data_IF_561345636164
#
_entry.id   IF_561345636164
#
_cell.length_a   1.000
_cell.length_b   1.000
_cell.length_c   1.000
_cell.angle_alpha   90.00
_cell.angle_beta   90.00
_cell.angle_gamma   90.00
#
_symmetry.space_group_name_H-M   'P 1'
#
loop_
_entity.id
_entity.type
_entity.pdbx_description
1 polymer ?
#
# COMPACT_ATOMS: atom_id res chain seq x y z
N UNK A 1 -5.19 25.07 -22.76
CA UNK A 1 -3.90 25.46 -22.47
C UNK A 1 -3.49 26.79 -23.45
N UNK A 2 -2.84 27.48 -23.05
CA UNK A 2 -2.32 28.84 -24.14
C UNK A 2 -1.48 27.88 -24.46
N UNK A 3 -0.95 28.19 -26.33
CA UNK A 3 -0.20 27.50 -27.32
C UNK A 3 1.55 27.99 -26.53
N UNK A 4 1.96 27.52 -25.74
CA UNK A 4 3.51 27.69 -25.58
C UNK A 4 4.14 27.83 -26.56
N UNK A 5 5.01 28.99 -26.75
CA UNK A 5 6.05 29.32 -28.11
C UNK A 5 7.35 28.60 -27.66
N UNK A 6 7.23 27.61 -28.19
CA UNK A 6 8.09 26.83 -28.57
C UNK A 6 9.96 27.63 -28.30
N UNK A 7 9.86 28.54 -29.63
CA UNK A 7 10.90 29.42 -29.74
C UNK A 7 11.42 30.18 -28.72
N UNK A 8 10.82 30.61 -28.17
CA UNK A 8 10.56 31.75 -26.59
C UNK A 8 11.59 30.85 -25.49
N UNK A 9 10.74 29.68 -25.44
CA UNK A 9 10.51 29.37 -24.25
C UNK A 9 12.35 28.30 -23.95
N UNK A 10 12.71 27.80 -25.25
CA UNK A 10 14.27 27.89 -25.99
C UNK A 10 15.37 28.75 -25.89
N UNK A 11 15.05 29.84 -25.90
CA UNK A 11 15.83 31.34 -25.53
C UNK A 11 16.02 31.22 -24.17
N UNK A 12 14.28 31.00 -23.37
CA UNK A 12 14.67 31.94 -22.02
C UNK A 12 15.42 30.53 -21.44
N UNK A 13 15.22 29.12 -21.52
CA UNK A 13 15.93 27.75 -20.98
C UNK A 13 17.10 28.83 -21.21
N UNK A 14 18.00 28.63 -22.42
CA UNK A 14 19.69 28.68 -22.81
C UNK A 14 20.00 29.88 -21.67
N UNK A 15 18.95 31.08 -22.08
CA UNK A 15 19.76 32.10 -21.00
C UNK A 15 19.41 31.62 -19.46
N UNK A 16 18.10 30.81 -19.07
CA UNK A 16 18.78 30.06 -17.87
C UNK A 16 19.66 29.66 -17.58
N UNK A 17 20.29 28.80 -18.23
CA UNK A 17 21.56 27.85 -18.47
C UNK A 17 22.78 29.19 -17.97
N UNK A 18 22.82 30.02 -18.43
CA UNK A 18 23.75 31.46 -18.23
C UNK A 18 23.97 31.28 -16.67
N UNK A 19 23.14 31.17 -15.92
CA UNK A 19 23.39 31.54 -14.77
C UNK A 19 23.57 30.13 -13.67
N UNK A 20 24.15 29.17 -14.69
CA UNK A 20 24.33 27.61 -13.36
C UNK A 20 25.40 28.09 -13.10
N UNK A 21 26.10 28.67 -13.05
CA UNK A 21 27.47 28.83 -11.77
C UNK A 21 27.32 29.67 -10.89
N UNK A 22 25.67 29.97 -10.99
CA UNK A 22 25.10 31.36 -9.56
C UNK A 22 24.17 31.06 -9.13
N UNK A 23 24.08 30.08 -8.37
CA UNK A 23 23.14 29.11 -7.70
C UNK A 23 21.58 29.98 -7.69
N UNK A 24 22.43 31.43 -6.64
CA UNK A 24 20.89 32.33 -5.96
C UNK A 24 20.65 32.85 -7.69
N UNK A 25 20.79 33.49 -8.73
CA UNK A 25 20.59 34.10 -9.70
C UNK A 25 19.79 33.22 -10.38
N UNK A 26 20.41 31.64 -10.65
CA UNK A 26 19.38 30.58 -10.82
C UNK A 26 18.15 30.49 -10.92
N UNK A 27 18.52 30.28 -9.39
CA UNK A 27 16.86 30.73 -8.47
C UNK A 27 15.92 31.35 -8.82
N UNK A 28 16.34 32.99 -9.02
CA UNK A 28 15.89 33.94 -8.92
C UNK A 28 15.00 33.60 -10.32
N UNK A 29 15.69 33.75 -11.56
CA UNK A 29 15.19 33.88 -12.89
C UNK A 29 14.61 31.86 -13.06
N UNK A 30 14.72 31.24 -12.11
CA UNK A 30 13.92 30.14 -12.54
C UNK A 30 12.50 30.66 -12.39
N UNK A 31 12.31 31.30 -11.04
CA UNK A 31 11.29 31.56 -10.24
C UNK A 31 10.35 31.90 -11.08
N UNK A 32 10.80 33.05 -11.94
CA UNK A 32 10.48 34.19 -12.60
C UNK A 32 9.53 33.19 -14.43
N UNK A 33 10.69 32.23 -14.40
CA UNK A 33 10.41 31.09 -15.55
C UNK A 33 8.89 30.68 -15.32
N UNK A 34 9.22 29.66 -13.92
CA UNK A 34 8.21 28.57 -13.56
C UNK A 34 6.74 29.47 -13.74
N UNK A 35 7.07 30.99 -12.96
CA UNK A 35 5.72 31.25 -12.55
C UNK A 35 5.34 32.35 -14.15
N UNK A 36 6.37 32.88 -14.65
CA UNK A 36 5.46 33.04 -16.78
C UNK A 36 4.59 31.81 -16.71
N UNK A 37 5.70 30.48 -17.20
CA UNK A 37 4.44 29.60 -17.75
C UNK A 37 3.80 28.96 -16.95
N UNK A 38 2.75 29.28 -15.77
CA UNK A 38 1.71 28.90 -14.70
C UNK A 38 0.96 28.68 -15.68
N UNK A 39 -0.22 27.35 -15.35
CA UNK A 39 -1.15 27.55 -16.23
C UNK A 39 -2.60 28.27 -15.24
N UNK A 40 -2.92 29.44 -15.20
CA UNK A 40 -3.64 29.60 -14.86
C UNK A 40 -5.35 29.65 -15.13
N UNK A 41 -5.72 28.46 -16.13
CA UNK A 41 -6.61 28.04 -16.16
C UNK A 41 -7.03 26.56 -14.86
N UNK A 42 -5.84 26.73 -14.48
CA UNK A 42 -5.89 25.53 -12.89
C UNK A 42 -6.89 26.31 -11.45
N UNK A 43 -6.63 27.84 -11.42
CA UNK A 43 -6.47 28.49 -10.51
C UNK A 43 -7.97 28.28 -9.42
N UNK A 44 -8.86 27.26 -9.42
CA UNK A 44 -9.47 27.29 -8.81
C UNK A 44 -9.30 25.74 -7.41
N UNK A 45 -8.66 26.43 -6.42
CA UNK A 45 -8.72 25.60 -5.16
C UNK A 45 -6.97 25.25 -4.86
N UNK A 46 -6.34 25.66 -3.73
CA UNK A 46 -5.29 25.29 -3.23
C UNK A 46 -4.12 24.64 -4.11
N UNK A 47 -3.26 25.01 -3.60
CA UNK A 47 -1.65 25.46 -4.49
C UNK A 47 -1.13 24.20 -4.15
N UNK A 48 -1.27 22.66 -4.53
CA UNK A 48 -0.52 21.36 -3.98
C UNK A 48 -1.17 20.79 -5.23
N UNK A 49 -0.69 19.89 -6.40
CA UNK A 49 -0.76 19.04 -7.26
C UNK A 49 -1.57 17.56 -6.59
N UNK A 50 -2.21 17.11 -7.42
CA UNK A 50 -3.09 15.30 -6.95
C UNK A 50 -1.69 14.49 -6.50
N UNK A 51 -2.08 14.62 -5.34
CA UNK A 51 -1.48 13.65 -4.54
C UNK A 51 -0.05 14.16 -4.51
N UNK A 52 0.38 15.45 -4.53
CA UNK A 52 1.24 15.64 -3.99
C UNK A 52 0.96 16.35 -2.57
N UNK A 53 1.87 16.60 -1.53
CA UNK A 53 1.90 17.51 -0.60
C UNK A 53 3.02 19.02 -0.73
N UNK A 54 3.88 19.01 -2.05
CA UNK A 54 4.54 19.95 -2.24
C UNK A 54 3.29 21.39 -2.73
N UNK A 55 4.13 22.67 -2.56
CA UNK A 55 4.00 23.71 -3.51
C UNK A 55 4.40 23.13 -4.76
N UNK A 56 3.70 23.93 -5.82
CA UNK A 56 3.61 23.38 -6.53
C UNK A 56 3.35 24.99 -7.59
N UNK A 57 4.12 24.96 -8.85
CA UNK A 57 3.92 26.22 -9.96
C UNK A 57 3.07 25.80 -11.15
N UNK A 58 2.52 24.44 -11.01
CA UNK A 58 1.96 24.09 -11.63
C UNK A 58 2.13 24.36 -13.30
N UNK A 59 3.49 24.23 -13.36
CA UNK A 59 4.12 24.53 -15.23
C UNK A 59 3.97 23.57 -15.60
N UNK A 60 3.67 23.45 -17.15
CA UNK A 60 3.91 22.62 -18.00
C UNK A 60 5.05 21.82 -18.25
N UNK A 61 4.99 20.21 -17.85
CA UNK A 61 6.27 19.63 -18.28
C UNK A 61 6.91 19.90 -18.70
N UNK A 62 6.75 20.73 -20.26
CA UNK A 62 7.64 20.96 -21.62
C UNK A 62 8.31 21.77 -21.13
N UNK A 63 8.15 22.69 -20.13
CA UNK A 63 8.99 23.56 -19.50
C UNK A 63 10.19 23.54 -19.08
N UNK A 64 9.95 22.34 -17.86
CA UNK A 64 10.87 21.87 -17.14
C UNK A 64 12.04 20.42 -18.33
N UNK A 65 11.17 19.97 -19.19
CA UNK A 65 11.94 19.12 -20.29
C UNK A 65 12.95 20.08 -21.26
N UNK A 66 12.09 21.61 -21.37
CA UNK A 66 13.05 21.93 -22.02
C UNK A 66 14.74 23.09 -21.38
N UNK A 67 14.40 22.70 -19.82
CA UNK A 67 15.36 23.63 -19.07
C UNK A 67 16.45 21.95 -18.68
N UNK A 68 15.78 21.32 -18.39
CA UNK A 68 16.93 19.72 -18.40
C UNK A 68 17.74 19.92 -19.70
N UNK A 69 16.88 19.53 -21.15
CA UNK A 69 17.59 19.84 -22.09
C UNK A 69 18.49 20.90 -22.20
N UNK A 70 18.55 22.33 -21.94
CA UNK A 70 19.53 23.02 -21.47
C UNK A 70 20.65 23.39 -20.58
N UNK A 71 20.19 22.55 -19.47
CA UNK A 71 21.05 21.97 -18.32
C UNK A 71 22.17 21.06 -18.50
N UNK A 72 21.95 19.88 -19.45
CA UNK A 72 22.02 18.77 -19.63
C UNK A 72 23.60 18.54 -19.63
N UNK A 73 24.29 18.88 -20.63
CA UNK A 73 26.25 19.37 -21.22
C UNK A 73 26.52 20.03 -19.52
N UNK A 74 25.96 21.55 -19.65
CA UNK A 74 26.77 22.32 -18.62
C UNK A 74 27.00 21.31 -17.30
N UNK A 75 25.65 20.52 -16.40
CA UNK A 75 25.63 19.89 -15.54
C UNK A 75 26.74 18.84 -15.41
N UNK A 76 27.04 17.57 -16.42
CA UNK A 76 27.98 16.65 -17.28
C UNK A 76 29.07 17.54 -17.09
N UNK A 77 29.44 18.58 -17.03
CA UNK A 77 31.01 19.13 -17.23
C UNK A 77 31.10 19.73 -16.18
N UNK A 78 30.91 19.58 -15.12
CA UNK A 78 31.12 20.44 -13.75
C UNK A 78 30.27 19.89 -12.41
N UNK A 79 30.25 18.91 -12.14
CA UNK A 79 29.64 18.49 -11.54
C UNK A 79 29.60 18.38 -10.03
N UNK A 80 30.68 19.50 -9.81
CA UNK A 80 30.60 20.43 -8.33
C UNK A 80 29.48 21.27 -7.94
N UNK A 81 29.68 22.40 -9.54
CA UNK A 81 28.52 23.01 -9.29
C UNK A 81 27.09 22.27 -9.28
N UNK A 82 26.64 21.71 -9.98
CA UNK A 82 25.93 20.51 -10.25
C UNK A 82 24.53 20.19 -8.92
N UNK A 83 25.64 19.75 -8.39
CA UNK A 83 25.51 19.77 -6.63
C UNK A 83 25.00 20.41 -5.32
N UNK A 84 25.87 21.90 -6.23
CA UNK A 84 25.48 23.05 -5.59
C UNK A 84 23.97 23.77 -5.86
N UNK A 85 24.02 23.70 -6.99
CA UNK A 85 23.01 24.21 -7.61
C UNK A 85 21.83 23.26 -7.60
N UNK A 86 21.59 21.68 -6.89
CA UNK A 86 21.05 20.75 -6.94
C UNK A 86 20.27 20.92 -5.32
N UNK A 87 21.38 21.23 -4.18
CA UNK A 87 21.14 21.88 -3.01
C UNK A 87 19.87 23.06 -3.25
N UNK A 88 20.53 23.96 -3.70
CA UNK A 88 19.47 25.30 -3.46
C UNK A 88 18.21 25.09 -4.16
N UNK A 89 18.12 24.13 -5.47
CA UNK A 89 16.93 23.79 -5.97
C UNK A 89 15.73 22.41 -5.04
N UNK A 90 16.35 21.68 -4.49
CA UNK A 90 15.76 20.75 -2.99
C UNK A 90 15.35 21.60 -2.11
N UNK A 91 15.94 22.51 -1.60
CA UNK A 91 15.73 23.13 -0.37
C UNK A 91 14.76 24.25 -0.77
N UNK A 92 14.11 24.87 -1.92
CA UNK A 92 13.15 25.49 -2.12
C UNK A 92 11.81 24.42 -1.90
N UNK A 93 11.89 23.69 -2.40
CA UNK A 93 11.03 22.57 -1.67
C UNK A 93 9.34 22.51 -2.41
N UNK A 94 9.54 23.44 -3.58
CA UNK A 94 8.56 23.35 -4.92
C UNK A 94 8.84 22.02 -5.04
N UNK A 95 7.59 21.24 -5.88
CA UNK A 95 7.67 20.09 -7.21
C UNK A 95 9.01 20.16 -8.05
N UNK A 96 8.34 21.47 -8.59
CA UNK A 96 9.45 21.57 -9.97
C UNK A 96 10.97 21.26 -9.73
N UNK A 97 11.10 22.53 -8.56
CA UNK A 97 12.87 22.67 -8.55
C UNK A 97 13.08 21.02 -7.92
N UNK A 98 12.08 20.55 -7.10
CA UNK A 98 12.86 18.81 -6.28
C UNK A 98 13.20 18.08 -7.57
N UNK A 99 12.48 18.14 -8.63
CA UNK A 99 12.17 17.29 -9.87
C UNK A 99 13.49 17.92 -10.59
N UNK A 100 13.60 19.02 -10.84
CA UNK A 100 15.61 20.03 -11.03
C UNK A 100 16.21 18.90 -10.35
N UNK A 101 15.94 19.05 -9.21
CA UNK A 101 17.18 18.75 -8.13
C UNK A 101 17.54 17.59 -8.49
N UNK A 102 16.71 16.31 -8.56
CA UNK A 102 16.91 15.22 -8.99
C UNK A 102 17.54 15.03 -10.79
N UNK A 103 16.96 15.65 -11.64
CA UNK A 103 17.99 15.60 -12.86
C UNK A 103 19.25 15.88 -12.56
N UNK A 104 19.53 16.74 -11.84
CA UNK A 104 20.79 17.34 -12.13
C UNK A 104 21.93 15.84 -11.34
N UNK A 105 21.10 15.65 -10.26
CA UNK A 105 21.94 14.69 -9.81
C UNK A 105 22.18 13.59 -10.46
N UNK A 106 21.44 12.96 -11.32
CA UNK A 106 21.59 12.25 -12.74
C UNK A 106 22.29 12.50 -13.90
N UNK A 107 22.97 13.72 -13.61
CA UNK A 107 24.18 14.35 -14.38
C UNK A 107 25.61 13.71 -13.46
N UNK A 108 25.79 13.86 -12.55
CA UNK A 108 27.00 13.48 -11.59
C UNK A 108 27.23 11.97 -12.02
N UNK A 109 28.75 12.13 -12.08
CA UNK A 109 29.47 11.06 -12.69
C UNK A 109 29.51 10.12 -10.83
N UNK A 110 29.32 8.82 -10.84
CA UNK A 110 29.31 7.74 -9.66
C UNK A 110 30.05 8.05 -8.30
N UNK A 111 31.38 8.40 -9.30
CA UNK A 111 32.91 8.27 -8.35
C UNK A 111 32.51 9.74 -7.78
N UNK A 112 32.00 10.76 -8.04
CA UNK A 112 31.73 11.90 -6.62
C UNK A 112 30.88 11.20 -5.62
N UNK A 113 31.94 11.22 -4.49
CA UNK A 113 31.62 10.71 -3.06
C UNK A 113 30.90 11.25 -2.63
N UNK A 114 29.80 13.22 -2.99
CA UNK A 114 29.22 13.70 -2.60
C UNK A 114 27.73 13.49 -2.76
N UNK A 115 27.25 12.52 -3.97
CA UNK A 115 26.12 12.17 -4.57
C UNK A 115 25.55 11.06 -3.86
N UNK A 116 25.70 10.16 -3.24
CA UNK A 116 25.21 8.95 -2.56
C UNK A 116 24.71 9.51 -1.11
N UNK A 117 25.34 10.27 -0.46
CA UNK A 117 24.81 10.69 0.60
C UNK A 117 23.43 11.92 0.69
N UNK A 118 23.66 12.33 -0.22
CA UNK A 118 22.44 13.05 -0.90
C UNK A 118 21.15 12.38 -1.15
N UNK A 119 21.52 11.57 -2.49
CA UNK A 119 20.31 10.73 -2.45
C UNK A 119 19.91 9.73 -1.40
N UNK A 120 20.47 9.00 -0.54
CA UNK A 120 19.64 8.77 0.86
C UNK A 120 19.10 9.14 1.52
N UNK A 121 20.09 11.04 1.90
CA UNK A 121 18.65 12.07 2.93
C UNK A 121 17.85 11.99 1.85
N UNK A 122 17.75 12.13 1.14
CA UNK A 122 16.93 13.19 0.02
C UNK A 122 15.66 12.53 -0.06
N UNK A 123 16.05 10.52 -0.38
CA UNK A 123 14.97 9.64 -0.59
C UNK A 123 14.09 9.24 1.26
N UNK A 124 14.90 9.16 1.98
CA UNK A 124 14.02 9.36 3.37
C UNK A 124 13.66 10.46 3.80
N UNK A 125 13.69 11.43 3.63
CA UNK A 125 12.30 13.09 3.95
C UNK A 125 11.73 12.94 2.84
N UNK A 126 11.52 12.34 1.77
CA UNK A 126 10.62 13.34 0.63
C UNK A 126 9.61 11.79 0.74
N UNK A 127 8.03 12.37 1.05
CA UNK A 127 7.06 11.98 0.76
C UNK A 127 6.07 11.87 -0.69
N UNK A 128 6.09 12.80 -1.49
CA UNK A 128 5.76 12.99 -2.43
C UNK A 128 6.80 11.76 -3.62
N UNK A 129 5.67 10.96 -4.18
CA UNK A 129 5.65 9.77 -5.03
C UNK A 129 6.33 10.67 -6.54
N UNK A 130 6.06 11.43 -6.93
CA UNK A 130 6.79 11.95 -8.17
C UNK A 130 8.17 12.01 -7.83
N UNK A 131 8.67 13.02 -7.08
CA UNK A 131 9.48 13.53 -6.17
C UNK A 131 10.51 11.80 -5.67
N UNK A 132 10.32 11.07 -5.05
CA UNK A 132 10.75 9.66 -4.72
C UNK A 132 11.05 8.89 -6.27
N UNK A 133 10.10 8.67 -6.87
CA UNK A 133 10.35 7.95 -8.51
C UNK A 133 11.88 9.03 -9.30
N UNK A 134 11.54 10.38 -9.46
CA UNK A 134 12.53 10.74 -9.86
C UNK A 134 13.98 10.43 -9.20
N UNK A 135 14.21 10.66 -8.02
CA UNK A 135 15.41 9.82 -7.01
C UNK A 135 15.79 8.28 -7.23
N UNK A 136 14.73 7.68 -8.10
CA UNK A 136 15.25 6.34 -7.87
C UNK A 136 15.14 6.33 -9.49
N UNK A 137 15.20 6.84 -10.27
CA UNK A 137 15.05 6.76 -11.67
C UNK A 137 15.83 7.57 -12.39
N UNK A 138 15.65 9.06 -12.09
CA UNK A 138 16.45 10.07 -12.96
C UNK A 138 17.90 10.07 -12.13
N UNK A 139 18.32 10.54 -11.10
CA UNK A 139 18.99 10.67 -10.54
C UNK A 139 20.44 9.60 -10.40
N UNK A 140 19.80 8.31 -11.10
CA UNK A 140 20.66 7.18 -10.49
C UNK A 140 21.38 6.67 -12.31
N UNK A 141 20.67 7.72 -13.29
CA UNK A 141 20.82 7.30 -14.64
C UNK A 141 22.25 7.00 -15.32
N UNK A 142 23.45 7.87 -14.30
CA UNK A 142 24.55 7.68 -15.09
C UNK A 142 25.71 6.66 -13.66
N UNK A 143 25.38 6.09 -13.09
CA UNK A 143 25.33 5.31 -11.86
C UNK A 143 25.09 3.65 -12.72
N UNK A 144 24.06 3.59 -13.02
CA UNK A 144 23.35 3.15 -14.03
C UNK A 144 23.74 2.22 -15.20
N UNK A 145 24.74 3.31 -15.65
CA UNK A 145 24.78 3.48 -17.30
C UNK A 145 26.70 2.91 -17.31
N UNK A 146 27.12 3.88 -16.45
CA UNK A 146 28.58 3.71 -16.17
C UNK A 146 29.49 2.78 -15.10
N UNK A 147 28.31 2.73 -14.13
CA UNK A 147 29.02 1.52 -13.10
C UNK A 147 27.88 0.27 -12.98
N UNK A 148 26.97 -0.10 -13.26
CA UNK A 148 26.41 -1.11 -13.08
C UNK A 148 26.44 -1.92 -11.81
N UNK A 149 27.91 -2.51 -11.75
CA UNK A 149 28.04 -3.27 -10.02
C UNK A 149 27.61 -2.61 -9.39
N UNK A 150 28.61 -1.01 -9.17
CA UNK A 150 28.08 -0.31 -7.93
C UNK A 150 26.11 0.13 -8.03
N UNK A 151 26.16 0.28 -9.10
CA UNK A 151 24.21 0.63 -8.97
C UNK A 151 23.29 -0.93 -8.08
N UNK A 152 23.89 -2.21 -8.60
CA UNK A 152 23.25 -3.36 -7.97
C UNK A 152 23.56 -3.57 -6.68
N UNK A 153 25.07 -3.40 -6.32
CA UNK A 153 25.19 -2.95 -4.64
C UNK A 153 24.12 -1.96 -4.08
N UNK A 154 24.21 -0.57 -4.58
CA UNK A 154 22.92 0.23 -3.75
C UNK A 154 21.43 -0.93 -4.04
N UNK A 155 20.75 -0.78 -4.99
CA UNK A 155 19.79 -1.77 -5.11
C UNK A 155 19.60 -2.75 -4.17
N UNK A 156 20.51 -3.96 -3.96
CA UNK A 156 20.98 -5.06 -2.34
C UNK A 156 20.62 -4.66 -1.37
N UNK A 157 21.14 -3.54 -1.36
CA UNK A 157 20.67 -2.57 -0.17
C UNK A 157 19.54 -1.97 0.33
N UNK A 158 18.93 -1.55 -0.57
CA UNK A 158 17.09 -0.99 -0.75
C UNK A 158 16.43 -2.74 -0.49
N UNK A 159 16.90 -3.73 -1.01
CA UNK A 159 16.23 -4.89 -1.63
C UNK A 159 16.53 -6.04 0.25
N UNK A 160 17.24 -5.63 0.55
CA UNK A 160 17.37 -6.34 1.83
C UNK A 160 16.05 -7.03 2.91
N UNK A 161 16.55 -8.02 3.42
CA UNK A 161 15.27 -8.74 4.04
C UNK A 161 15.08 -7.63 5.27
N UNK A 162 16.01 -7.77 5.87
CA UNK A 162 15.18 -7.20 7.46
C UNK A 162 15.21 -5.68 7.33
N UNK A 163 15.41 -4.82 5.65
CA UNK A 163 14.83 -3.76 5.74
C UNK A 163 13.94 -3.31 4.71
N UNK A 164 12.49 -4.50 4.26
CA UNK A 164 11.13 -4.54 3.79
C UNK A 164 11.02 -3.30 3.59
N UNK A 165 10.63 -2.47 4.35
CA UNK A 165 10.16 -0.87 3.63
C UNK A 165 10.81 -0.11 2.66
N UNK A 166 11.89 -0.33 2.46
CA UNK A 166 12.70 0.07 1.51
C UNK A 166 12.46 -0.55 -0.39
N UNK A 167 11.92 -2.20 0.29
CA UNK A 167 12.00 -2.93 -1.08
C UNK A 167 11.62 -2.13 -2.21
N UNK A 168 10.56 -1.69 -2.04
CA UNK A 168 9.82 -0.31 -3.17
C UNK A 168 11.02 0.72 -3.59
N UNK A 169 11.62 1.07 -2.61
CA UNK A 169 12.55 1.66 -3.53
C UNK A 169 13.65 1.01 -4.20
N UNK A 170 14.07 -0.35 -3.46
CA UNK A 170 14.65 -1.20 -4.63
C UNK A 170 14.16 -1.71 -6.10
N UNK A 171 12.86 -1.85 -5.83
CA UNK A 171 11.66 -2.34 -7.04
C UNK A 171 12.28 -0.99 -8.26
N UNK A 172 11.40 0.29 -7.90
CA UNK A 172 11.51 1.56 -8.96
C UNK A 172 12.56 1.60 -8.91
N UNK A 173 13.96 1.46 -8.29
CA UNK A 173 14.95 2.13 -9.17
C UNK A 173 15.48 0.75 -10.24
N UNK A 174 15.45 -0.50 -9.90
CA UNK A 174 15.49 -1.30 -11.15
C UNK A 174 15.04 -1.68 -12.19
N UNK A 175 13.76 -1.28 -11.90
CA UNK A 175 12.86 -0.88 -13.55
C UNK A 175 13.56 -0.11 -14.52
N UNK A 176 13.85 1.04 -14.71
CA UNK A 176 14.79 1.62 -15.63
C UNK A 176 15.84 0.22 -16.12
N UNK A 177 16.71 -0.20 -15.19
CA UNK A 177 17.98 -1.36 -15.39
C UNK A 177 16.97 -1.84 -16.42
N UNK A 178 16.18 -2.74 -16.23
CA UNK A 178 15.63 -3.80 -16.63
C UNK A 178 14.75 -3.81 -17.89
N UNK A 179 14.13 -2.34 -18.27
CA UNK A 179 13.77 -1.63 -19.76
C UNK A 179 14.89 -1.59 -20.16
N UNK A 180 16.10 -1.25 -19.87
CA UNK A 180 17.49 -0.88 -20.75
C UNK A 180 18.21 -2.10 -20.64
N UNK A 181 17.76 -3.03 -20.38
CA UNK A 181 18.72 -4.33 -20.22
C UNK A 181 19.23 -4.87 -21.54
N UNK A 182 20.51 -4.97 -21.76
CA UNK A 182 21.45 -5.74 -23.06
C UNK A 182 21.74 -7.26 -22.03
N UNK A 183 20.94 -8.10 -22.37
CA UNK A 183 21.71 -9.81 -22.19
C UNK A 183 22.16 -9.71 -20.65
N UNK A 184 23.18 -9.53 -20.46
CA UNK A 184 24.30 -9.57 -19.78
C UNK A 184 24.01 -9.18 -18.26
N UNK A 185 23.10 -8.16 -17.86
CA UNK A 185 22.80 -8.74 -16.46
C UNK A 185 21.42 -9.01 -15.62
N UNK A 186 20.87 -9.30 -16.53
CA UNK A 186 19.30 -10.38 -16.18
C UNK A 186 19.82 -11.72 -15.27
N UNK A 187 20.55 -11.93 -15.79
CA UNK A 187 20.81 -13.23 -14.59
C UNK A 187 21.01 -12.64 -13.37
N UNK A 188 21.81 -11.28 -12.87
CA UNK A 188 21.57 -11.12 -11.91
C UNK A 188 20.88 -10.99 -11.01
N UNK A 189 19.94 -9.65 -11.84
CA UNK A 189 18.48 -9.30 -11.80
C UNK A 189 17.71 -9.80 -11.33
N UNK A 190 17.64 -11.13 -11.92
CA UNK A 190 16.52 -12.35 -11.37
C UNK A 190 17.23 -13.25 -10.04
N UNK A 191 18.44 -13.47 -9.57
CA UNK A 191 18.90 -14.00 -8.54
C UNK A 191 18.38 -12.67 -7.45
N UNK A 192 18.47 -11.83 -7.81
CA UNK A 192 18.10 -10.91 -7.07
C UNK A 192 16.68 -10.51 -6.31
N UNK A 193 15.63 -10.64 -7.40
CA UNK A 193 14.43 -10.49 -7.04
C UNK A 193 13.88 -11.68 -6.85
N UNK A 194 14.29 -12.97 -7.40
CA UNK A 194 13.55 -14.18 -7.05
C UNK A 194 13.31 -14.17 -5.47
N UNK A 195 14.27 -13.77 -4.50
CA UNK A 195 13.58 -14.15 -3.19
C UNK A 195 12.66 -13.02 -2.41
N UNK A 196 12.53 -11.92 -3.26
CA UNK A 196 11.72 -10.70 -3.02
C UNK A 196 10.35 -11.23 -3.29
N UNK A 197 10.04 -11.99 -4.80
CA UNK A 197 8.97 -12.48 -5.66
C UNK A 197 8.28 -13.19 -4.54
N UNK A 198 8.87 -14.05 -3.86
CA UNK A 198 8.88 -15.42 -2.88
C UNK A 198 7.90 -14.29 -1.83
N UNK A 199 8.62 -13.59 -1.36
CA UNK A 199 8.48 -13.04 0.37
C UNK A 199 7.93 -11.62 0.21
N UNK A 200 7.43 -11.23 -0.71
CA UNK A 200 6.78 -9.60 -0.70
C UNK A 200 5.50 -9.69 -0.21
N UNK A 201 5.58 -9.06 0.86
CA UNK A 201 4.06 -8.66 1.80
C UNK A 201 3.36 -7.52 0.46
N UNK A 202 2.46 -7.98 0.54
CA UNK A 202 1.02 -7.63 0.14
C UNK A 202 0.57 -5.81 -0.76
N UNK A 203 1.36 -5.15 0.28
CA UNK A 203 1.74 -4.10 0.63
C UNK A 203 2.63 -3.63 -1.10
N UNK A 204 3.66 -4.19 -1.69
CA UNK A 204 4.03 -4.45 -2.75
C UNK A 204 3.47 -4.80 -3.79
N UNK A 205 2.07 -5.36 -3.82
CA UNK A 205 1.87 -5.79 -4.99
C UNK A 205 1.84 -4.96 -6.46
N UNK A 206 1.56 -3.54 -6.41
CA UNK A 206 1.72 -2.83 -7.58
C UNK A 206 3.15 -2.83 -8.48
N UNK A 207 3.88 -2.92 -7.35
CA UNK A 207 5.58 -2.56 -7.54
C UNK A 207 6.29 -3.84 -8.35
N UNK A 208 5.23 -5.22 -7.52
CA UNK A 208 5.49 -6.50 -8.01
C UNK A 208 5.14 -6.45 -9.24
N UNK A 209 4.06 -6.08 -9.56
CA UNK A 209 3.35 -6.15 -10.91
C UNK A 209 4.51 -5.32 -12.12
N UNK A 210 4.82 -4.02 -11.84
CA UNK A 210 5.76 -3.35 -12.85
C UNK A 210 6.75 -4.19 -12.63
N UNK A 211 7.19 -4.69 -11.73
CA UNK A 211 8.73 -5.36 -11.73
C UNK A 211 8.54 -7.19 -12.73
N UNK A 212 7.38 -7.96 -12.83
CA UNK A 212 7.31 -8.82 -13.59
C UNK A 212 7.10 -8.52 -14.64
N UNK A 213 6.26 -7.39 -14.83
CA UNK A 213 5.95 -6.88 -16.19
C UNK A 213 7.09 -6.50 -17.07
N UNK A 214 8.05 -5.93 -16.48
CA UNK A 214 9.40 -5.03 -17.09
C UNK A 214 10.29 -6.62 -17.51
N UNK A 215 9.84 -7.58 -16.51
CA UNK A 215 11.22 -8.60 -16.31
C UNK A 215 10.65 -9.42 -17.74
N UNK A 216 9.20 -9.56 -17.66
CA UNK A 216 8.86 -10.65 -18.79
C UNK A 216 8.89 -9.64 -20.27
N UNK A 217 9.16 -8.40 -20.22
CA UNK A 217 9.21 -7.73 -21.56
C UNK A 217 11.12 -8.06 -21.76
N UNK A 218 11.82 -7.85 -20.83
CA UNK A 218 13.03 -8.01 -21.52
C UNK A 218 13.66 -9.49 -21.13
N UNK A 219 12.72 -10.60 -20.98
CA UNK A 219 13.05 -12.10 -21.24
C UNK A 219 11.26 -12.55 -20.42
N UNK A 220 11.01 -13.20 -21.66
CA UNK A 220 9.87 -13.98 -21.24
C UNK A 220 10.17 -15.05 -21.04
N UNK A 221 10.84 -15.93 -21.52
CA UNK A 221 11.29 -17.09 -21.44
C UNK A 221 11.94 -17.04 -19.92
N UNK A 222 13.07 -16.50 -19.32
CA UNK A 222 13.59 -16.67 -17.90
C UNK A 222 12.31 -16.30 -16.75
N UNK A 223 11.63 -15.23 -17.20
CA UNK A 223 10.49 -14.70 -16.39
C UNK A 223 9.16 -15.77 -16.35
N UNK A 224 9.05 -16.10 -17.32
CA UNK A 224 7.71 -17.47 -16.72
C UNK A 224 8.69 -18.51 -16.59
N UNK A 225 9.75 -19.05 -16.58
CA UNK A 225 11.05 -19.97 -15.66
C UNK A 225 10.87 -19.93 -14.51
N UNK A 226 11.37 -18.63 -14.08
CA UNK A 226 11.28 -17.95 -12.55
C UNK A 226 10.51 -18.01 -11.71
N UNK A 227 8.75 -17.49 -12.42
CA UNK A 227 7.46 -18.09 -11.90
C UNK A 227 7.23 -19.51 -11.78
N UNK A 228 7.77 -20.43 -12.59
CA UNK A 228 7.18 -21.53 -12.49
C UNK A 228 7.74 -22.30 -11.33
N UNK A 229 9.00 -21.88 -11.58
CA UNK A 229 9.99 -22.58 -10.49
C UNK A 229 9.44 -21.86 -9.03
N UNK A 230 8.98 -20.40 -8.99
CA UNK A 230 8.68 -20.20 -7.76
C UNK A 230 7.34 -20.63 -7.39
N UNK A 231 6.34 -20.69 -7.85
CA UNK A 231 5.25 -21.70 -8.18
C UNK A 231 5.16 -23.12 -7.49
N UNK A 232 6.00 -23.98 -8.19
CA UNK A 232 6.64 -25.06 -7.99
C UNK A 232 7.42 -25.14 -6.34
N UNK A 233 8.01 -24.39 -6.29
CA UNK A 233 8.79 -24.95 -4.90
C UNK A 233 7.99 -23.83 -3.48
N UNK A 234 7.03 -22.91 -3.66
CA UNK A 234 6.61 -22.28 -2.77
C UNK A 234 6.27 -22.81 -1.68
N UNK A 235 7.38 -22.36 -0.50
CA UNK A 235 7.27 -22.26 0.99
C UNK A 235 6.02 -21.74 1.31
N UNK A 236 6.17 -20.44 1.20
CA UNK A 236 5.30 -19.46 1.48
C UNK A 236 3.43 -19.19 0.65
N UNK A 237 3.00 -19.95 1.48
CA UNK A 237 1.89 -19.97 0.76
C UNK A 237 0.89 -18.82 -0.03
N UNK A 238 1.27 -17.71 0.58
CA UNK A 238 0.99 -16.09 0.04
C UNK A 238 1.65 -15.98 -1.09
N UNK A 239 2.61 -16.54 -1.71
CA UNK A 239 3.47 -16.15 -2.94
C UNK A 239 2.16 -16.74 -4.10
N UNK A 240 1.81 -17.81 -4.28
CA UNK A 240 0.72 -18.22 -4.96
C UNK A 240 -0.80 -16.96 -4.88
N UNK A 241 -0.65 -16.78 -3.77
CA UNK A 241 -1.62 -15.76 -3.80
C UNK A 241 -1.42 -14.66 -4.08
N UNK A 242 -0.63 -14.05 -3.94
CA UNK A 242 0.18 -12.73 -4.49
C UNK A 242 -0.61 -12.73 -6.03
N UNK A 243 0.75 -13.77 -6.67
CA UNK A 243 0.82 -13.84 -7.61
C UNK A 243 -0.55 -14.17 -8.97
N UNK A 244 -1.64 -14.57 -8.11
CA UNK A 244 -2.67 -15.10 -8.69
C UNK A 244 -3.63 -13.57 -8.72
N UNK A 245 -3.43 -12.84 -7.47
CA UNK A 245 -4.14 -11.72 -7.49
C UNK A 245 -3.48 -10.55 -8.67
N UNK A 246 -2.51 -10.77 -9.01
CA UNK A 246 -1.85 -9.68 -9.81
C UNK A 246 -1.55 -10.28 -11.11
N UNK A 247 -1.63 -11.55 -11.38
CA UNK A 247 -2.06 -12.12 -12.85
C UNK A 247 -2.90 -11.57 -13.41
N UNK A 248 -4.18 -11.40 -13.33
CA UNK A 248 -4.88 -10.54 -14.66
C UNK A 248 -4.00 -9.22 -15.37
N UNK A 249 -3.49 -8.13 -14.51
CA UNK A 249 -2.32 -7.36 -15.04
C UNK A 249 -1.01 -7.56 -15.68
N UNK A 250 -1.23 -8.89 -15.81
CA UNK A 250 0.35 -9.35 -17.03
C UNK A 250 -0.02 -9.14 -18.35
N UNK A 251 1.04 -9.69 -19.53
CA UNK A 251 0.86 -9.58 -20.47
C UNK A 251 -0.45 -10.91 -20.41
N UNK A 252 -1.10 -11.02 -21.75
CA UNK A 252 -1.39 -12.11 -21.64
C UNK A 252 -1.42 -13.38 -22.23
N UNK A 253 -0.15 -13.78 -22.88
CA UNK A 253 0.68 -14.92 -22.98
C UNK A 253 0.89 -15.33 -22.03
N UNK A 254 1.61 -14.56 -20.96
CA UNK A 254 2.04 -14.71 -19.30
C UNK A 254 0.94 -15.65 -18.53
N UNK A 255 -0.31 -15.30 -18.36
CA UNK A 255 -1.53 -15.30 -17.74
C UNK A 255 -1.61 -16.58 -18.66
N UNK A 256 -2.06 -17.10 -19.63
CA UNK A 256 -2.05 -17.98 -20.07
C UNK A 256 -1.08 -19.44 -19.96
N UNK A 257 0.18 -18.99 -19.68
CA UNK A 257 1.60 -19.98 -18.87
C UNK A 257 0.91 -20.07 -17.65
N UNK A 258 0.54 -19.21 -16.59
CA UNK A 258 0.80 -18.91 -15.46
C UNK A 258 -0.68 -19.64 -14.99
N UNK A 259 -1.71 -19.50 -15.99
CA UNK A 259 -3.16 -20.26 -15.41
C UNK A 259 -3.27 -22.02 -15.03
N UNK A 260 -2.72 -22.34 -15.62
CA UNK A 260 -2.91 -23.79 -15.39
C UNK A 260 -1.93 -24.32 -14.10
N UNK A 261 -0.88 -23.50 -13.76
CA UNK A 261 0.09 -23.95 -12.31
C UNK A 261 -0.50 -23.28 -11.25
N UNK A 262 -1.51 -22.14 -11.29
CA UNK A 262 -1.99 -21.29 -10.68
C UNK A 262 -3.77 -21.88 -10.22
N UNK A 263 -3.97 -22.87 -10.80
CA UNK A 263 -5.10 -23.88 -10.76
C UNK A 263 -4.71 -25.24 -10.20
N UNK A 264 -3.37 -25.75 -10.44
CA UNK A 264 -2.98 -27.03 -9.87
C UNK A 264 -3.15 -27.46 -8.78
N UNK A 265 -3.99 -28.32 -8.24
CA UNK A 265 -4.14 -28.49 -6.52
C UNK A 265 -3.54 -29.37 -5.63
N UNK A 266 -1.84 -29.45 -6.64
CA UNK A 266 -0.90 -29.73 -5.66
C UNK A 266 -0.44 -29.34 -3.89
N UNK A 267 -1.27 -28.30 -3.41
CA UNK A 267 -1.17 -27.76 -2.19
C UNK A 267 -3.01 -28.71 -1.40
N UNK A 268 -3.75 -29.49 -2.44
CA UNK A 268 -4.93 -29.94 -1.21
C UNK A 268 -4.38 -31.40 -0.38
N UNK A 269 -3.12 -31.72 -0.64
CA UNK A 269 -2.80 -32.93 0.30
C UNK A 269 -2.32 -32.84 1.61
N UNK A 270 -2.02 -31.40 2.30
CA UNK A 270 -2.05 -31.35 3.86
C UNK A 270 -3.42 -31.91 4.77
N UNK A 271 -4.51 -31.29 3.86
CA UNK A 271 -6.34 -31.26 4.68
C UNK A 271 -5.97 -32.95 4.45
N UNK A 272 -5.58 -34.36 5.77
CA UNK A 272 -6.23 -34.85 6.52
C UNK A 272 -5.45 -35.42 7.18
N UNK A 273 -5.78 -35.09 8.61
CA UNK A 273 -5.43 -35.72 9.84
C UNK A 273 -7.10 -36.48 10.05
N UNK A 274 -7.19 -37.20 9.92
CA UNK A 274 -8.42 -38.52 10.52
C UNK A 274 -8.48 -38.15 11.86
N UNK A 275 -9.92 -38.03 12.24
CA UNK A 275 -10.14 -37.67 13.57
C UNK A 275 -10.78 -38.97 13.65
N UNK A 276 -10.13 -39.66 14.70
CA UNK A 276 -10.65 -40.79 15.40
C UNK A 276 -12.09 -40.81 16.34
N UNK A 277 -13.20 -41.79 16.00
CA UNK A 277 -14.19 -42.14 16.58
C UNK A 277 -14.15 -41.70 17.73
N UNK A 278 -14.66 -40.39 18.88
CA UNK A 278 -14.95 -40.90 20.15
C UNK A 278 -16.49 -41.75 20.50
N UNK A 279 -16.70 -42.60 21.14
CA UNK A 279 -17.97 -43.23 21.36
C UNK A 279 -18.27 -42.49 22.55
N UNK A 280 -19.33 -41.86 22.46
CA UNK A 280 -19.99 -41.57 23.99
C UNK A 280 -21.68 -41.68 23.72
N UNK A 281 -22.55 -42.30 24.26
CA UNK A 281 -23.85 -42.20 23.74
C UNK A 281 -24.37 -41.52 24.96
N UNK A 282 -25.03 -40.71 25.59
CA UNK A 282 -25.74 -40.32 26.29
C UNK A 282 -27.63 -39.86 25.92
N UNK A 283 -28.17 -40.36 26.30
CA UNK A 283 -29.80 -40.33 26.21
C UNK A 283 -30.43 -38.81 26.04
N UNK A 284 -31.92 -38.77 25.26
CA UNK A 284 -32.43 -37.72 25.37
C UNK A 284 -33.57 -37.80 26.58
N UNK A 285 -33.73 -36.52 26.97
CA UNK A 285 -35.14 -36.12 27.59
C UNK A 285 -35.62 -34.92 27.25
N UNK A 286 -36.86 -34.65 26.84
CA UNK A 286 -37.15 -33.57 26.17
C UNK A 286 -37.45 -32.55 27.20
N UNK A 287 -37.52 -31.41 27.58
CA UNK A 287 -37.78 -30.13 28.12
C UNK A 287 -38.21 -29.15 27.40
N UNK A 288 -39.53 -27.84 28.18
CA UNK A 288 -40.80 -27.67 27.44
C UNK A 288 -40.43 -26.31 26.08
N UNK A 289 -40.89 -26.30 25.30
CA UNK A 289 -41.00 -24.78 24.54
C UNK A 289 -41.07 -23.93 25.28
N UNK A 290 -40.42 -23.03 25.52
CA UNK A 290 -40.92 -21.37 25.77
C UNK A 290 -40.85 -20.49 24.89
N UNK A 291 -42.64 -20.03 24.65
CA UNK A 291 -41.97 -19.06 23.12
C UNK A 291 -41.88 -17.71 23.97
N UNK A 292 -40.63 -17.21 23.72
CA UNK A 292 -39.86 -16.36 24.35
C UNK A 292 -40.59 -15.49 23.30
N UNK A 293 -41.37 -14.04 23.25
CA UNK A 293 -41.45 -13.11 22.43
C UNK A 293 -40.48 -12.34 22.03
N UNK A 294 -39.64 -12.70 21.18
CA UNK A 294 -38.21 -11.78 21.01
C UNK A 294 -38.60 -10.25 20.51
N UNK A 295 -37.79 -9.52 21.82
CA UNK A 295 -38.32 -8.44 21.40
C UNK A 295 -36.99 -7.84 20.68
N UNK A 296 -37.90 -7.03 19.52
CA UNK A 296 -37.78 -6.19 17.85
C UNK A 296 -36.35 -5.60 18.76
N UNK A 297 -35.13 -5.73 17.99
CA UNK A 297 -33.91 -5.32 17.83
C UNK A 297 -34.01 -4.01 17.63
N UNK A 298 -33.60 -2.90 18.50
CA UNK A 298 -33.19 -1.31 18.54
C UNK A 298 -31.73 -0.68 17.50
N UNK A 299 -32.45 -0.82 16.06
CA UNK A 299 -31.10 -0.69 15.13
C UNK A 299 -30.61 0.85 14.93
N UNK A 300 -31.02 1.37 16.19
CA UNK A 300 -30.48 2.81 15.87
C UNK A 300 -29.54 2.66 17.06
N UNK A 301 -29.00 1.27 17.54
CA UNK A 301 -27.79 0.83 18.58
C UNK A 301 -27.12 0.28 17.94
N UNK A 302 -26.94 0.33 16.54
CA UNK A 302 -26.08 -0.67 15.55
C UNK A 302 -25.43 0.26 15.37
N UNK A 303 -24.26 0.01 15.29
CA UNK A 303 -22.89 0.84 14.49
C UNK A 303 -22.12 -0.22 13.53
N UNK A 304 -21.78 0.21 12.48
CA UNK A 304 -20.43 -0.45 11.36
C UNK A 304 -19.55 0.50 11.21
N UNK A 305 -18.22 -0.06 11.77
CA UNK A 305 -17.22 -0.03 11.68
C UNK A 305 -16.28 -0.32 10.53
N UNK A 306 -16.21 0.81 9.61
CA UNK A 306 -15.55 0.24 8.00
C UNK A 306 -14.06 -0.02 7.98
N UNK A 307 -13.66 -0.34 7.38
CA UNK A 307 -12.21 -0.79 6.92
C UNK A 307 -11.09 0.54 6.76
N UNK A 308 -10.07 0.30 6.67
CA UNK A 308 -9.01 1.84 6.43
C UNK A 308 -9.51 2.30 4.91
N UNK A 309 -9.29 1.64 3.73
CA UNK A 309 -9.64 2.12 2.62
C UNK A 309 -11.13 2.00 2.35
N UNK A 310 -11.56 1.80 3.51
CA UNK A 310 -13.26 2.28 3.04
C UNK A 310 -13.93 3.31 3.61
N UNK A 311 -15.43 2.99 3.43
CA UNK A 311 -16.50 4.73 4.00
C UNK A 311 -17.77 3.84 4.17
N UNK A 312 -18.66 4.66 4.71
CA UNK A 312 -20.18 4.52 4.84
C UNK A 312 -20.80 4.10 3.49
N UNK A 313 -19.95 4.32 2.37
CA UNK A 313 -20.82 3.58 1.17
C UNK A 313 -20.01 2.77 0.60
N UNK A 314 -19.56 1.86 0.88
CA UNK A 314 -18.77 0.78 0.80
C UNK A 314 -20.21 -0.42 0.54
N UNK A 315 -19.75 -1.44 -0.21
CA UNK A 315 -20.84 -2.52 -0.22
C UNK A 315 -21.34 -3.28 1.08
N UNK A 316 -20.49 -3.88 2.06
CA UNK A 316 -20.93 -4.11 3.44
C UNK A 316 -21.35 -3.17 4.02
N UNK A 317 -20.92 -1.80 3.91
CA UNK A 317 -21.63 -0.76 4.68
C UNK A 317 -22.75 -0.14 4.18
N UNK A 318 -23.60 -0.43 3.28
CA UNK A 318 -25.04 -0.62 2.02
C UNK A 318 -25.39 -1.29 2.61
N UNK A 319 -25.41 -2.98 2.62
CA UNK A 319 -25.79 -4.09 2.41
C UNK A 319 -26.39 -4.09 4.55
N UNK A 320 -25.20 -3.62 4.98
CA UNK A 320 -25.99 -3.58 6.82
C UNK A 320 -26.62 -2.50 7.04
N UNK A 321 -26.82 -1.23 6.16
CA UNK A 321 -27.91 -0.22 6.29
C UNK A 321 -29.28 -0.33 6.03
N UNK A 322 -29.34 -1.22 4.59
CA UNK A 322 -30.40 -1.58 3.80
C UNK A 322 -30.81 -2.79 4.94
N UNK A 323 -30.12 -3.60 5.21
CA UNK A 323 -31.11 -4.77 5.68
C UNK A 323 -31.55 -4.70 7.28
N UNK A 324 -30.44 -3.28 8.00
CA UNK A 324 -30.91 -2.89 9.10
C UNK A 324 -31.26 -1.09 9.27
N UNK A 325 -32.12 -1.16 8.98
CA UNK A 325 -33.13 0.63 8.90
C UNK A 325 -32.50 1.01 10.56
N UNK A 326 -32.15 2.43 10.01
CA UNK A 326 -31.46 3.39 11.46
C UNK A 326 -30.62 3.15 12.13
N UNK A 327 -29.55 1.62 11.22
CA UNK A 327 -28.16 1.86 12.09
C UNK A 327 -27.63 3.01 11.60
N UNK A 328 -26.22 3.01 12.37
CA UNK A 328 -25.47 4.54 12.25
C UNK A 328 -24.13 3.50 11.71
N UNK A 329 -24.00 4.41 10.34
CA UNK A 329 -22.86 4.25 9.26
C UNK A 329 -21.59 5.41 9.24
N UNK A 330 -21.16 6.15 10.08
CA UNK A 330 -20.42 6.73 9.86
C UNK A 330 -19.16 6.81 9.05
N UNK A 331 -18.65 7.75 8.56
CA UNK A 331 -17.37 7.74 7.88
C UNK A 331 -16.24 8.42 8.56
N UNK A 332 -15.00 7.46 9.06
CA UNK A 332 -13.89 7.58 9.79
C UNK A 332 -12.45 7.94 8.93
N UNK A 333 -11.57 8.80 8.91
CA UNK A 333 -10.85 9.36 8.20
C UNK A 333 -9.75 9.29 8.89
N UNK A 334 -8.66 9.34 8.73
CA UNK A 334 -7.26 9.41 9.18
C UNK A 334 -6.49 8.07 9.96
N UNK A 335 -5.52 8.46 10.93
CA UNK A 335 -4.75 7.54 11.71
C UNK A 335 -5.99 6.56 12.81
N UNK A 336 -5.40 5.58 13.57
CA UNK A 336 -5.91 5.14 14.36
C UNK A 336 -6.53 6.10 15.43
N UNK A 337 -5.96 6.73 15.96
CA UNK A 337 -6.14 7.52 17.04
C UNK A 337 -7.11 8.89 16.71
N UNK A 338 -6.83 9.08 15.53
CA UNK A 338 -8.37 10.16 15.26
C UNK A 338 -9.56 9.38 15.13
N UNK A 339 -9.46 8.17 14.11
CA UNK A 339 -10.86 7.80 14.12
C UNK A 339 -11.32 7.15 15.16
N UNK A 340 -10.67 7.07 16.55
CA UNK A 340 -11.00 6.85 17.65
C UNK A 340 -11.42 8.21 18.33
N UNK A 341 -11.01 9.25 18.45
CA UNK A 341 -11.56 10.39 18.63
C UNK A 341 -12.79 10.83 17.90
N UNK A 342 -13.09 10.76 16.84
CA UNK A 342 -14.38 10.39 15.82
C UNK A 342 -15.05 9.38 16.48
N UNK A 343 -14.89 8.49 16.57
CA UNK A 343 -15.50 7.67 17.02
C UNK A 343 -16.61 7.66 18.84
N UNK A 344 -15.72 8.08 19.63
CA UNK A 344 -16.32 8.72 21.06
C UNK A 344 -17.30 9.14 20.96
N UNK A 345 -17.25 10.18 20.53
CA UNK A 345 -18.52 11.41 20.66
C UNK A 345 -19.68 10.77 19.85
N UNK A 346 -19.78 10.08 18.92
CA UNK A 346 -20.84 9.29 17.91
C UNK A 346 -21.77 8.24 19.34
N UNK A 347 -20.58 6.94 20.10
CA UNK A 347 -21.45 6.35 20.80
C UNK A 347 -21.60 7.03 22.37
N UNK A 348 -20.80 8.08 22.58
CA UNK A 348 -21.19 8.84 23.53
C UNK A 348 -21.18 8.18 25.19
N UNK A 349 -22.29 8.78 26.26
CA UNK A 349 -22.50 7.87 26.72
C UNK A 349 -23.50 6.71 26.90
N UNK A 350 -24.09 6.28 25.51
CA UNK A 350 -25.20 5.75 25.70
C UNK A 350 -24.39 4.06 25.71
N UNK A 351 -25.34 3.40 26.15
CA UNK A 351 -25.11 2.05 26.64
C UNK A 351 -26.05 1.51 25.34
N UNK A 352 -25.88 -0.26 25.39
CA UNK A 352 -26.47 -1.32 24.88
C UNK A 352 -26.02 -1.04 23.19
N UNK A 353 -24.79 -0.44 23.14
CA UNK A 353 -24.40 -0.79 21.82
C UNK A 353 -24.33 -2.09 21.20
N UNK A 354 -24.35 -2.54 19.85
CA UNK A 354 -23.85 -3.55 19.14
C UNK A 354 -23.14 -3.00 17.85
N UNK A 355 -21.81 -3.45 18.05
CA UNK A 355 -20.52 -2.73 17.31
C UNK A 355 -20.34 -3.90 16.27
N UNK A 356 -20.27 -3.34 15.05
CA UNK A 356 -19.73 -3.83 14.03
C UNK A 356 -18.46 -3.89 12.75
N UNK A 357 -17.96 -4.85 13.42
CA UNK A 357 -16.12 -3.76 12.63
C UNK A 357 -15.54 -4.66 11.73
N UNK A 358 -15.49 -4.26 10.43
CA UNK A 358 -14.86 -4.49 9.29
C UNK A 358 -13.10 -4.36 9.26
N UNK A 359 -12.10 -5.64 9.23
CA UNK A 359 -11.02 -5.60 9.06
C UNK A 359 -10.59 -4.21 10.32
N UNK A 360 -10.13 -3.15 9.90
CA UNK A 360 -9.67 -1.65 10.60
C UNK A 360 -10.68 -1.32 11.41
N UNK A 361 -12.00 -1.08 11.40
CA UNK A 361 -12.93 -1.18 11.75
C UNK A 361 -12.81 -1.95 12.62
N UNK A 362 -12.58 -3.26 12.77
CA UNK A 362 -12.45 -4.28 14.01
C UNK A 362 -11.91 -4.60 14.90
N UNK A 363 -10.46 -3.76 14.88
CA UNK A 363 -9.82 -3.01 15.49
C UNK A 363 -10.05 -1.97 16.41
N UNK A 364 -10.61 -1.10 15.74
CA UNK A 364 -11.54 0.19 16.85
C UNK A 364 -13.10 -0.76 17.49
N UNK A 365 -13.41 -1.38 17.12
CA UNK A 365 -14.79 -2.00 17.49
C UNK A 365 -13.98 -2.65 18.89
N UNK A 366 -12.61 -3.84 18.53
CA UNK A 366 -11.90 -4.38 19.94
C UNK A 366 -12.05 -3.47 20.81
N UNK A 367 -10.93 -2.24 20.40
CA UNK A 367 -10.24 -1.33 21.80
C UNK A 367 -11.84 -0.43 22.40
N UNK A 368 -12.34 -0.53 21.94
CA UNK A 368 -13.15 0.45 22.30
C UNK A 368 -14.39 -0.64 23.30
N UNK A 369 -14.48 -1.63 23.04
CA UNK A 369 -15.26 -2.48 23.86
C UNK A 369 -14.46 -3.14 25.03
N UNK A 370 -12.90 -3.09 24.86
CA UNK A 370 -12.53 -3.68 25.88
C UNK A 370 -12.22 -2.41 27.01
N UNK A 371 -11.62 -1.42 26.38
CA UNK A 371 -12.24 -0.02 27.30
C UNK A 371 -13.25 0.11 28.44
N UNK A 372 -14.44 -0.24 27.37
CA UNK A 372 -15.92 0.45 27.58
C UNK A 372 -16.70 -0.71 27.26
N UNK A 373 -16.46 -1.48 28.12
CA UNK A 373 -17.55 -2.74 28.30
C UNK A 373 -19.09 -3.09 28.43
N UNK A 374 -19.27 -1.97 29.28
CA UNK A 374 -20.22 -1.42 29.97
C UNK A 374 -21.36 -0.99 28.96
N UNK A 375 -20.87 -0.03 28.03
CA UNK A 375 -21.05 0.40 26.97
C UNK A 375 -22.12 -0.71 25.70
N UNK A 376 -20.84 -2.08 25.33
CA UNK A 376 -21.05 -2.26 24.25
C UNK A 376 -21.99 -3.60 25.12
N UNK A 377 -23.08 -4.20 24.37
CA UNK A 377 -23.95 -5.37 24.33
C UNK A 377 -22.88 -6.66 23.83
N UNK A 378 -22.89 -6.32 22.30
CA UNK A 378 -22.19 -7.34 21.39
C UNK A 378 -21.39 -6.86 20.44
N UNK A 379 -20.53 -6.94 20.30
CA UNK A 379 -19.57 -6.84 19.65
C UNK A 379 -19.40 -8.02 18.08
N UNK A 380 -19.33 -7.53 16.89
CA UNK A 380 -19.10 -8.69 15.60
C UNK A 380 -18.28 -7.63 14.81
N UNK A 381 -16.96 -9.01 14.53
CA UNK A 381 -15.88 -8.58 14.16
C UNK A 381 -16.07 -9.28 12.67
N UNK A 382 -15.25 -8.72 11.97
CA UNK A 382 -15.03 -8.94 10.65
C UNK A 382 -14.23 -9.59 9.61
N UNK A 383 -13.26 -10.35 9.47
CA UNK A 383 -11.87 -9.87 9.15
C UNK A 383 -11.33 -9.21 9.90
N UNK A 384 -10.97 -9.24 11.61
CA UNK A 384 -10.41 -7.49 12.18
C UNK A 384 -8.81 -7.45 12.30
N UNK A 385 -8.57 -6.87 11.81
CA UNK A 385 -7.00 -5.97 12.02
C UNK A 385 -6.63 -6.34 13.20
N UNK A 386 -6.50 -7.36 13.99
CA UNK A 386 -5.98 -7.44 15.11
C UNK A 386 -4.52 -7.62 15.38
N UNK A 387 -3.73 -7.56 14.22
CA UNK A 387 -2.23 -7.82 14.22
C UNK A 387 -1.05 -6.72 13.44
N UNK A 388 -2.21 -5.67 13.08
CA UNK A 388 -1.41 -4.33 12.67
C UNK A 388 -0.68 -3.85 13.95
N UNK A 389 0.87 -3.45 13.49
CA UNK A 389 1.79 -2.27 13.91
C UNK A 389 0.79 -1.72 15.58
N UNK A 390 -0.15 -1.19 15.08
CA UNK A 390 -1.20 -0.76 15.78
C UNK A 390 -2.00 -0.90 17.21
N UNK A 391 -1.86 -2.23 17.16
CA UNK A 391 -2.56 -3.55 18.24
C UNK A 391 -1.30 -3.45 19.17
N UNK A 392 -0.46 -3.54 19.37
CA UNK A 392 0.91 -3.75 19.42
C UNK A 392 1.03 -2.70 21.00
N UNK A 393 0.34 -1.71 20.98
CA UNK A 393 0.09 -1.10 21.85
C UNK A 393 -1.26 -0.90 22.77
N UNK A 394 -1.60 -2.09 22.46
CA UNK A 394 -2.77 -2.56 23.31
C UNK A 394 -3.26 -4.57 23.76
N UNK A 395 -1.81 -4.58 23.47
CA UNK A 395 -1.58 -6.26 24.03
C UNK A 395 -1.86 -6.32 25.56
N UNK A 396 -1.37 -5.19 26.30
CA UNK A 396 -1.87 -5.34 27.41
C UNK A 396 -3.84 -4.50 28.04
N UNK A 397 -4.34 -5.14 27.50
CA UNK A 397 -6.04 -4.74 27.55
C UNK A 397 -6.72 -6.05 28.16
N UNK A 398 -7.29 -5.72 29.16
CA UNK A 398 -8.16 -7.00 30.39
C UNK A 398 -8.89 -7.13 29.16
N UNK A 399 -8.95 -9.01 29.37
CA UNK A 399 -10.33 -9.35 29.31
C UNK A 399 -11.48 -9.47 29.63
N UNK A 400 -12.25 -9.08 28.41
CA UNK A 400 -13.76 -9.28 28.73
C UNK A 400 -15.04 -9.82 28.06
N UNK A 401 -15.74 -9.60 29.07
CA UNK A 401 -17.22 -11.12 28.89
C UNK A 401 -18.26 -10.49 27.95
N UNK A 402 -17.98 -9.43 27.33
CA UNK A 402 -19.18 -9.04 26.27
C UNK A 402 -19.23 -10.02 24.79
N UNK A 403 -20.45 -10.00 24.79
CA UNK A 403 -20.78 -11.43 23.78
C UNK A 403 -20.17 -10.80 22.11
N UNK A 404 -19.08 -11.71 22.08
CA UNK A 404 -18.18 -11.32 20.32
C UNK A 404 -18.68 -12.68 19.35
N UNK A 405 -18.93 -11.74 18.69
CA UNK A 405 -18.89 -13.12 17.48
C UNK A 405 -17.51 -12.73 16.12
N UNK A 406 -16.86 -13.79 15.73
CA UNK A 406 -15.54 -13.19 15.18
C UNK A 406 -15.97 -14.41 14.35
N UNK A 407 -16.01 -13.42 12.97
CA UNK A 407 -16.73 -14.14 11.44
C UNK A 407 -14.95 -13.86 11.01
N UNK A 408 -14.61 -15.28 10.19
CA UNK A 408 -13.19 -14.99 9.43
C UNK A 408 -13.20 -16.15 8.34
N UNK A 409 -12.88 -16.01 7.60
CA UNK A 409 -12.25 -16.47 6.23
C UNK A 409 -11.41 -17.04 5.99
N UNK A 410 -11.58 -18.40 5.78
CA UNK A 410 -10.95 -19.51 5.92
C UNK A 410 -9.30 -19.64 5.04
N UNK A 411 -9.81 -18.13 3.71
CA UNK A 411 -8.99 -17.67 2.72
C UNK A 411 -8.79 -16.45 2.43
N UNK A 412 -8.87 -15.78 3.47
CA UNK A 412 -8.42 -14.39 4.45
C UNK A 412 -6.88 -14.24 4.24
N UNK A 413 -6.54 -13.47 3.44
CA UNK A 413 -5.11 -13.48 2.41
C UNK A 413 -4.51 -11.69 3.42
N UNK A 414 -5.53 -10.67 4.25
CA UNK A 414 -5.02 -9.73 4.25
C UNK A 414 -5.12 -9.98 5.74
N UNK A 415 -5.65 -10.82 6.47
CA UNK A 415 -5.56 -11.10 7.94
C UNK A 415 -5.65 -12.56 8.14
N UNK A 416 -4.48 -13.21 8.52
CA UNK A 416 -4.28 -14.11 8.91
C UNK A 416 -5.53 -15.12 9.91
N UNK A 417 -6.29 -15.77 9.98
CA UNK A 417 -7.28 -16.20 10.58
C UNK A 417 -6.93 -16.29 11.97
N UNK A 418 -5.54 -17.54 11.81
CA UNK A 418 -5.08 -18.05 13.03
C UNK A 418 -4.34 -17.34 14.44
N UNK A 419 -3.86 -16.73 13.98
CA UNK A 419 -3.14 -15.23 15.05
C UNK A 419 -4.40 -14.44 15.50
N UNK A 420 -5.17 -14.01 14.52
CA UNK A 420 -6.56 -13.12 15.01
C UNK A 420 -7.67 -14.22 15.97
N UNK A 421 -7.58 -14.86 15.72
CA UNK A 421 -8.03 -16.03 16.85
C UNK A 421 -7.58 -16.16 17.92
N UNK A 422 -6.23 -16.03 17.91
CA UNK A 422 -5.53 -16.04 19.21
C UNK A 422 -5.77 -15.10 20.37
N UNK A 423 -5.29 -14.08 19.39
CA UNK A 423 -5.89 -12.36 19.79
C UNK A 423 -7.09 -12.27 20.73
N UNK A 424 -7.86 -12.55 19.93
CA UNK A 424 -9.71 -12.83 20.30
C UNK A 424 -9.83 -13.48 21.42
N UNK A 425 -9.23 -14.91 21.06
CA UNK A 425 -9.72 -15.91 22.27
C UNK A 425 -9.17 -15.37 23.89
N UNK A 426 -7.84 -14.59 23.47
CA UNK A 426 -6.93 -13.72 24.79
C UNK A 426 -8.04 -12.76 25.70
N UNK A 427 -8.83 -11.96 24.47
CA UNK A 427 -9.43 -10.85 24.88
C UNK A 427 -10.73 -11.03 25.10
N UNK A 428 -11.50 -12.17 24.60
CA UNK A 428 -12.78 -12.16 24.90
C UNK A 428 -13.92 -13.16 25.27
N UNK A 429 -13.83 -13.51 27.15
CA UNK A 429 -14.31 -14.68 27.32
C UNK A 429 -15.47 -15.10 27.13
N UNK A 430 -16.19 -14.09 26.71
CA UNK A 430 -17.52 -15.12 25.30
C UNK A 430 -17.60 -14.52 23.97
N UNK A 431 -16.66 -15.48 23.39
CA UNK A 431 -16.05 -15.58 22.07
C UNK A 431 -16.76 -16.85 21.43
N UNK A 432 -18.26 -16.53 20.08
CA UNK A 432 -17.91 -17.57 18.85
C UNK A 432 -17.38 -17.21 17.91
N UNK A 433 -16.74 -18.03 17.19
CA UNK A 433 -15.99 -18.25 16.14
C UNK A 433 -16.93 -19.03 14.97
N UNK A 434 -17.00 -17.89 13.55
CA UNK A 434 -17.74 -19.05 12.76
C UNK A 434 -16.92 -18.73 11.74
N UNK A 435 -16.00 -19.92 10.78
CA UNK A 435 -15.18 -19.79 9.57
C UNK A 435 -15.83 -20.28 8.86
N UNK A 436 -15.36 -19.69 7.51
CA UNK A 436 -16.48 -19.72 6.83
C UNK A 436 -15.42 -19.92 5.19
N UNK A 437 -15.82 -20.29 4.02
CA UNK A 437 -15.25 -20.55 3.08
C UNK A 437 -15.08 -19.08 2.10
N UNK A 438 -14.59 -18.32 2.72
CA UNK A 438 -14.42 -16.68 1.63
C UNK A 438 -12.99 -16.31 2.05
N UNK A 439 -12.80 -15.51 1.19
CA UNK A 439 -11.73 -15.06 1.28
C UNK A 439 -11.79 -13.20 2.35
N UNK A 440 -10.88 -12.03 2.38
CA UNK A 440 -10.93 -11.34 3.58
C UNK A 440 -12.22 -10.34 3.22
N UNK A 441 -12.53 -10.11 2.22
CA UNK A 441 -14.29 -9.32 1.68
C UNK A 441 -15.34 -10.03 2.55
N UNK A 442 -15.21 -11.45 2.69
CA UNK A 442 -16.23 -12.06 3.28
C UNK A 442 -17.52 -11.77 2.59
N UNK A 443 -17.35 -11.98 1.22
CA UNK A 443 -18.06 -11.19 -0.20
C UNK A 443 -19.81 -12.19 -0.10
N UNK A 444 -18.98 -13.96 0.35
CA UNK A 444 -20.41 -14.92 -0.02
C UNK A 444 -21.02 -15.09 1.44
N UNK A 445 -20.14 -15.06 2.42
CA UNK A 445 -20.68 -14.95 3.79
C UNK A 445 -22.00 -13.85 4.20
N UNK A 446 -21.43 -12.84 3.83
CA UNK A 446 -22.72 -12.34 3.26
C UNK A 446 -24.30 -12.20 3.35
N UNK A 447 -23.96 -12.99 2.20
CA UNK A 447 -25.53 -13.33 1.54
C UNK A 447 -25.85 -14.98 2.47
N UNK A 448 -25.00 -15.27 2.93
CA UNK A 448 -25.25 -17.03 3.45
C UNK A 448 -25.43 -16.79 4.84
N UNK A 449 -25.02 -16.04 5.82
CA UNK A 449 -25.38 -16.08 6.95
C UNK A 449 -26.51 -15.22 7.54
N UNK A 450 -27.29 -15.79 8.42
CA UNK A 450 -28.03 -15.30 9.61
C UNK A 450 -27.77 -13.83 10.36
N UNK A 451 -28.18 -12.86 9.44
CA UNK A 451 -27.77 -11.27 10.35
C UNK A 451 -28.43 -11.48 11.51
N UNK A 452 -29.75 -11.59 11.12
CA UNK A 452 -30.55 -11.41 12.51
C UNK A 452 -30.32 -12.40 13.62
N UNK A 453 -30.26 -13.22 13.56
CA UNK A 453 -29.68 -14.16 14.68
C UNK A 453 -28.06 -13.75 15.24
N UNK A 454 -27.34 -13.88 14.30
CA UNK A 454 -25.88 -13.05 14.63
C UNK A 454 -25.95 -12.15 15.51
N UNK A 455 -27.23 -10.49 15.45
CA UNK A 455 -26.79 -9.51 16.12
C UNK A 455 -27.98 -9.33 16.96
N UNK A 456 -28.62 -10.57 17.19
CA UNK A 456 -29.62 -11.01 18.55
C UNK A 456 -28.98 -11.47 19.08
#
# INVERSE_FOLDING_TARGET
>A
MPAIDLARLRKQANRLADFFFLPDEFMKHLREMLDFYVNYTLRTVENVAPGSNLKTYRTPPAVLTQIENELRAVAEANPQFALELADILWDEGALETRLLAAFLLGRIPPQEERLLPRLTAWTQQIRDPDVRSALLSTSLTRMRKETPAQFLTLVREYLHPARMRTWSNGIQALLPMIAEASNNNLPTIFDMVEPLIEEAPSTLQNDLTDLIVALYRASANETTFLLKHILSNAQNPMTVVTLRRIAPDFPPPLQKELRELLRSPSLAQIRRVEEEPADFVVDEVPAPKIRVRKKKMDNSKIIYLHGLESSSQSGKARQFAEKFPGMVTPDFTGSFEERMKQLKPILGRRKNWTIIGSSFGGLMGTVFTCQHPAQVRKLILLAPALLRDHFAAYLELEPVSVQTVLIHGTEDDVVPPEPVREVAEKLFTNLQIITVDDGHRLQKAFGELNWEEILE
#
